data_IF_064040281010
#
_entry.id   IF_064040281010
#
_cell.length_a   1.000
_cell.length_b   1.000
_cell.length_c   1.000
_cell.angle_alpha   90.00
_cell.angle_beta   90.00
_cell.angle_gamma   90.00
#
_symmetry.space_group_name_H-M   'P 1'
#
loop_
_entity.id
_entity.type
_entity.pdbx_description
1 polymer ?
#
# COMPACT_ATOMS: atom_id res chain seq x y z
N UNK A 1 1.11 13.12 2.63
CA UNK A 1 1.98 14.56 2.42
C UNK A 1 1.09 15.54 3.35
N UNK A 2 1.37 16.40 4.50
CA UNK A 2 1.22 17.29 5.29
C UNK A 2 1.26 19.15 4.75
N UNK A 3 1.91 19.37 3.49
CA UNK A 3 1.18 20.35 2.63
C UNK A 3 -0.19 20.56 2.31
N UNK A 4 0.27 21.99 2.05
CA UNK A 4 -0.65 22.58 1.37
C UNK A 4 -1.91 21.65 0.79
N UNK A 5 -3.51 21.03 1.38
CA UNK A 5 -4.34 20.32 0.75
C UNK A 5 -4.75 21.26 -0.43
N UNK A 6 -4.72 22.94 -0.90
CA UNK A 6 -5.36 22.65 -1.99
C UNK A 6 -4.63 22.86 -2.81
N UNK A 7 -3.08 22.98 -2.85
CA UNK A 7 -1.79 22.88 -3.56
C UNK A 7 -1.38 21.81 -4.23
N UNK A 8 -1.80 20.53 -3.33
CA UNK A 8 -1.57 19.07 -3.71
C UNK A 8 -2.88 18.53 -4.19
N UNK A 9 -4.15 19.31 -4.08
CA UNK A 9 -5.30 18.66 -5.21
C UNK A 9 -4.96 19.52 -6.14
N UNK A 10 -4.88 20.67 -6.57
CA UNK A 10 -4.69 21.61 -8.01
C UNK A 10 -3.53 20.93 -8.77
N UNK A 11 -2.38 20.70 -8.09
CA UNK A 11 -1.42 19.60 -8.99
C UNK A 11 -2.15 18.42 -9.62
N UNK A 12 -2.56 17.47 -8.68
CA UNK A 12 -3.24 16.54 -9.13
C UNK A 12 -4.41 16.53 -10.26
N UNK A 13 -5.01 17.12 -10.40
CA UNK A 13 -6.25 17.65 -10.96
C UNK A 13 -5.45 18.60 -11.90
N UNK A 14 -4.08 18.70 -12.76
CA UNK A 14 -3.42 19.74 -13.47
C UNK A 14 -2.33 18.52 -14.12
N UNK A 15 -2.13 17.48 -13.39
CA UNK A 15 -1.40 16.14 -13.87
C UNK A 15 -2.46 15.38 -14.25
N UNK A 16 -3.58 15.12 -13.72
CA UNK A 16 -4.63 14.38 -14.20
C UNK A 16 -5.10 14.86 -15.49
N UNK A 17 -5.31 16.00 -15.78
CA UNK A 17 -5.75 16.62 -17.26
C UNK A 17 -4.35 16.17 -18.36
N UNK A 18 -3.50 16.37 -17.43
CA UNK A 18 -2.75 16.80 -18.91
C UNK A 18 -2.51 15.18 -18.82
N UNK A 19 -2.48 14.18 -18.10
CA UNK A 19 -1.53 12.72 -18.85
C UNK A 19 -3.74 12.04 -19.46
N UNK A 20 -3.96 12.77 -19.04
CA UNK A 20 -5.84 12.47 -19.82
C UNK A 20 -5.50 12.55 -22.37
N UNK A 21 -4.57 13.86 -21.37
CA UNK A 21 -4.70 14.31 -22.95
C UNK A 21 -3.46 13.77 -23.77
N UNK A 22 -2.29 13.45 -23.33
CA UNK A 22 -1.73 12.48 -23.85
C UNK A 22 -1.45 11.33 -23.77
N UNK A 23 -2.29 10.38 -22.97
CA UNK A 23 -2.74 8.62 -23.49
C UNK A 23 -3.28 9.18 -24.73
N UNK A 24 -3.83 9.66 -25.21
CA UNK A 24 -4.51 10.16 -27.01
C UNK A 24 -2.91 9.99 -28.14
N UNK A 25 -2.25 10.35 -27.28
CA UNK A 25 -0.74 10.43 -28.04
C UNK A 25 -0.26 9.02 -28.43
N UNK A 26 -0.30 8.39 -27.18
CA UNK A 26 0.58 6.91 -27.04
C UNK A 26 1.31 6.64 -27.32
N UNK A 27 2.45 7.58 -26.83
CA UNK A 27 4.00 7.70 -27.02
C UNK A 27 4.58 7.51 -25.32
N UNK A 28 5.23 6.58 -25.65
CA UNK A 28 6.13 5.98 -24.68
C UNK A 28 6.94 6.81 -24.04
N UNK A 29 7.37 7.78 -24.65
CA UNK A 29 8.43 8.93 -24.15
C UNK A 29 7.99 10.02 -23.62
N UNK A 30 6.39 10.24 -24.02
CA UNK A 30 5.10 10.90 -22.91
C UNK A 30 5.54 10.89 -22.25
N UNK A 31 5.06 9.30 -22.11
CA UNK A 31 4.59 8.72 -20.72
C UNK A 31 5.37 8.87 -19.38
N UNK A 32 7.08 8.52 -19.91
CA UNK A 32 8.21 8.72 -19.00
C UNK A 32 8.76 10.34 -18.58
N UNK A 33 8.56 11.30 -20.00
CA UNK A 33 8.58 12.43 -19.03
C UNK A 33 7.12 12.78 -18.43
N UNK A 34 5.84 12.52 -18.12
CA UNK A 34 5.10 12.65 -17.19
C UNK A 34 5.19 12.34 -16.08
N UNK A 35 5.98 11.16 -15.54
CA UNK A 35 6.40 10.17 -14.37
C UNK A 35 7.36 11.25 -14.25
N UNK A 36 8.42 11.92 -14.44
CA UNK A 36 9.92 12.14 -14.33
C UNK A 36 8.82 13.53 -13.56
N UNK A 37 7.67 14.29 -14.32
CA UNK A 37 7.60 15.72 -14.14
C UNK A 37 6.36 15.84 -13.00
N UNK A 38 5.90 14.18 -12.70
CA UNK A 38 4.57 14.16 -10.93
C UNK A 38 5.14 13.89 -10.51
N UNK A 39 6.39 13.25 -9.88
CA UNK A 39 7.21 12.95 -9.12
C UNK A 39 8.29 14.28 -8.46
N UNK A 40 9.12 14.59 -9.42
CA UNK A 40 9.48 16.07 -9.48
C UNK A 40 8.60 17.11 -8.66
N UNK A 41 7.22 17.47 -9.56
CA UNK A 41 6.48 18.36 -9.14
C UNK A 41 5.91 18.38 -7.46
N UNK A 42 5.26 16.62 -6.93
CA UNK A 42 5.08 16.35 -5.77
C UNK A 42 5.97 16.61 -4.52
N UNK A 43 7.60 16.45 -5.22
CA UNK A 43 8.52 16.23 -4.21
C UNK A 43 8.46 17.85 -3.52
N UNK A 44 8.84 18.66 -4.69
CA UNK A 44 8.42 20.37 -3.96
C UNK A 44 7.79 21.15 -3.54
N UNK A 45 6.07 20.17 -3.21
CA UNK A 45 5.50 20.74 -2.39
C UNK A 45 5.83 21.20 -0.94
N UNK A 46 5.89 21.94 -0.24
CA UNK A 46 5.98 22.36 1.10
C UNK A 46 5.37 21.77 2.29
N UNK A 47 5.99 21.29 2.79
CA UNK A 47 5.45 20.19 4.05
C UNK A 47 5.78 20.62 4.95
N UNK A 48 4.60 20.73 5.79
CA UNK A 48 4.72 20.69 7.21
C UNK A 48 5.58 20.24 7.94
N UNK A 49 6.47 20.53 8.97
CA UNK A 49 7.39 19.25 9.63
C UNK A 49 5.93 18.94 11.24
N UNK A 50 5.31 17.66 10.57
CA UNK A 50 4.14 16.92 11.62
C UNK A 50 4.72 15.68 11.05
N UNK A 51 4.65 14.98 12.03
CA UNK A 51 4.23 13.58 12.05
C UNK A 51 3.00 12.75 12.17
N UNK A 52 2.91 12.11 11.33
CA UNK A 52 1.38 11.67 11.50
C UNK A 52 1.49 10.08 11.43
N UNK A 53 0.82 9.11 11.85
CA UNK A 53 0.77 7.64 11.97
C UNK A 53 0.43 7.43 10.47
N UNK A 54 1.00 6.33 10.25
CA UNK A 54 1.00 5.95 8.55
C UNK A 54 0.21 4.77 8.51
N UNK A 55 -1.02 4.66 7.99
CA UNK A 55 -2.06 3.70 7.75
C UNK A 55 -2.51 2.65 6.31
N UNK A 56 -1.75 2.05 6.37
CA UNK A 56 -1.87 1.08 5.27
C UNK A 56 -3.57 0.71 5.57
N UNK A 57 -4.30 0.66 3.67
CA UNK A 57 -4.67 0.29 3.50
C UNK A 57 -4.89 -1.32 2.33
N UNK A 58 -5.64 -1.93 2.63
CA UNK A 58 -5.28 -3.51 2.11
C UNK A 58 -6.68 -4.19 2.14
N UNK A 59 -7.14 -5.11 1.30
CA UNK A 59 -8.29 -5.44 1.20
C UNK A 59 -9.24 -6.38 -0.03
N UNK A 60 -10.33 -6.44 -0.24
CA UNK A 60 -10.65 -7.02 -1.80
C UNK A 60 -10.92 -5.46 -2.55
N UNK A 61 -10.82 -5.82 -3.45
CA UNK A 61 -10.55 -4.90 -4.44
C UNK A 61 -11.51 -3.77 -4.70
N UNK A 62 -12.57 -4.30 -4.95
CA UNK A 62 -13.81 -2.89 -5.04
C UNK A 62 -13.43 -2.47 -3.61
N UNK A 63 -13.96 -2.76 -2.50
CA UNK A 63 -14.09 -2.20 -1.60
C UNK A 63 -12.90 -1.16 -0.86
N UNK A 64 -11.64 -1.84 -1.29
CA UNK A 64 -10.26 -0.91 -1.66
C UNK A 64 -10.07 0.34 -2.26
N UNK A 65 -10.81 0.42 -3.60
CA UNK A 65 -10.47 1.46 -4.39
C UNK A 65 -11.75 2.49 -4.98
N UNK A 66 -13.15 1.94 -4.27
CA UNK A 66 -14.31 2.34 -4.72
C UNK A 66 -15.03 3.16 -3.14
N UNK A 67 -14.29 4.36 -2.95
CA UNK A 67 -14.84 5.54 -1.85
C UNK A 67 -16.26 5.12 -1.67
N UNK A 68 -17.41 5.02 -2.27
CA UNK A 68 -18.21 4.83 -1.78
C UNK A 68 -18.85 3.34 -1.48
N UNK A 69 -18.03 2.28 -1.94
CA UNK A 69 -18.22 0.81 -1.10
C UNK A 69 -17.02 0.69 0.01
N UNK A 70 -16.12 1.95 0.94
CA UNK A 70 -15.70 1.82 1.92
C UNK A 70 -16.23 2.99 3.28
N UNK A 71 -16.95 3.79 2.71
CA UNK A 71 -17.29 5.20 3.40
C UNK A 71 -16.49 6.19 3.71
N UNK A 72 -15.52 6.51 1.85
CA UNK A 72 -14.76 7.13 2.36
C UNK A 72 -13.31 7.31 3.31
N UNK A 73 -12.65 5.88 3.43
CA UNK A 73 -11.71 5.53 4.32
C UNK A 73 -10.78 6.45 4.23
N UNK A 74 -10.29 6.76 2.91
CA UNK A 74 -9.02 7.51 2.95
C UNK A 74 -9.08 9.52 3.31
N UNK A 75 -10.53 9.39 3.60
CA UNK A 75 -10.73 10.77 3.70
C UNK A 75 -10.81 10.99 5.48
N UNK A 76 -11.37 9.89 5.98
CA UNK A 76 -12.01 9.44 7.36
C UNK A 76 -10.33 9.59 7.92
N UNK A 77 -9.36 8.81 7.08
CA UNK A 77 -8.36 8.46 8.26
C UNK A 77 -7.66 9.64 8.12
N UNK A 78 -7.86 10.52 7.02
CA UNK A 78 -7.15 11.63 7.10
C UNK A 78 -7.65 12.86 7.78
N UNK A 79 -8.92 13.27 7.96
CA UNK A 79 -9.61 13.65 8.82
C UNK A 79 -9.14 13.69 10.43
N UNK A 80 -8.67 12.11 10.69
CA UNK A 80 -8.71 11.61 12.00
C UNK A 80 -6.90 11.73 12.83
N UNK A 81 -6.50 11.87 11.67
CA UNK A 81 -4.96 13.02 11.78
C UNK A 81 -4.03 11.82 11.53
N UNK A 82 -4.15 10.99 10.37
CA UNK A 82 -3.40 9.85 9.87
C UNK A 82 -3.16 10.42 8.19
N UNK A 83 -2.26 9.72 8.07
CA UNK A 83 -1.66 9.17 6.57
C UNK A 83 -2.18 8.20 6.09
N UNK A 84 -3.02 7.74 5.02
CA UNK A 84 -3.61 7.37 4.28
C UNK A 84 -2.60 6.35 3.20
N UNK A 85 -1.97 5.11 3.55
CA UNK A 85 -0.98 4.60 2.45
C UNK A 85 -2.23 3.28 1.96
N UNK A 86 -2.22 3.66 0.51
CA UNK A 86 -3.17 2.54 -0.57
C UNK A 86 -2.27 1.95 -1.68
N UNK A 87 -1.62 1.13 -1.61
CA UNK A 87 -0.90 0.51 -2.55
C UNK A 87 -1.68 0.36 -3.88
N UNK A 88 -0.82 0.22 -4.86
CA UNK A 88 -1.42 0.51 -6.27
C UNK A 88 -1.78 -0.60 -7.16
N UNK A 89 -3.42 -0.34 -7.95
CA UNK A 89 -4.12 -1.37 -8.36
C UNK A 89 -2.92 -1.94 -9.27
N UNK A 90 -2.18 -1.22 -9.55
CA UNK A 90 -1.49 -2.34 -10.93
C UNK A 90 -0.86 -3.80 -10.49
N UNK A 91 -0.47 -3.80 -9.21
CA UNK A 91 0.17 -5.00 -8.49
C UNK A 91 -0.75 -6.29 -8.41
N UNK A 92 -1.88 -5.52 -8.43
CA UNK A 92 -3.23 -6.76 -8.35
C UNK A 92 -2.73 -7.66 -9.83
N UNK A 93 -2.53 -6.55 -10.78
CA UNK A 93 -2.48 -7.52 -12.21
C UNK A 93 -1.58 -7.94 -12.49
N UNK A 94 -0.13 -7.83 -12.04
CA UNK A 94 1.05 -8.15 -11.30
C UNK A 94 0.70 -9.85 -10.69
N UNK A 95 0.31 -9.65 -9.91
CA UNK A 95 -0.13 -10.89 -9.09
C UNK A 95 -0.81 -12.23 -9.76
N UNK A 96 -2.01 -11.67 -11.13
CA UNK A 96 -2.94 -12.19 -11.85
C UNK A 96 -2.05 -13.21 -12.61
N UNK A 97 -0.88 -12.34 -13.44
CA UNK A 97 -0.02 -12.72 -14.27
C UNK A 97 1.16 -13.81 -13.59
N UNK A 98 1.34 -13.34 -12.37
CA UNK A 98 2.41 -13.88 -11.40
C UNK A 98 1.94 -15.83 -10.94
N UNK A 99 0.76 -15.67 -10.38
CA UNK A 99 -0.05 -16.94 -10.32
C UNK A 99 0.04 -17.85 -11.29
N UNK A 100 0.22 -17.34 -12.40
CA UNK A 100 0.41 -18.42 -13.72
C UNK A 100 1.27 -19.57 -13.52
N UNK A 101 2.94 -18.92 -13.16
CA UNK A 101 4.46 -19.86 -12.60
C UNK A 101 3.58 -21.32 -11.55
N UNK A 102 2.75 -20.75 -10.45
CA UNK A 102 2.60 -21.42 -9.73
C UNK A 102 1.31 -22.89 -10.48
N UNK A 103 0.36 -22.00 -11.15
CA UNK A 103 -0.44 -23.08 -12.17
C UNK A 103 0.33 -23.94 -12.87
N UNK A 104 1.47 -23.63 -14.06
CA UNK A 104 2.23 -24.42 -14.20
C UNK A 104 2.77 -25.55 -13.85
N UNK A 105 3.46 -25.25 -12.71
CA UNK A 105 3.76 -25.87 -11.91
C UNK A 105 3.59 -27.23 -11.07
N UNK A 106 2.07 -26.68 -10.79
CA UNK A 106 1.46 -27.54 -10.08
C UNK A 106 0.22 -27.84 -10.12
N UNK A 107 -0.33 -27.09 -11.15
CA UNK A 107 -2.11 -27.32 -11.65
C UNK A 107 -1.60 -27.60 -12.88
N UNK A 108 -1.03 -28.55 -13.43
CA UNK A 108 -0.88 -28.99 -15.19
C UNK A 108 -1.16 -27.90 -15.91
N UNK A 109 -1.12 -26.49 -15.82
CA UNK A 109 -1.43 -25.00 -16.96
C UNK A 109 0.13 -25.31 -18.27
N UNK A 110 -0.74 -25.08 -19.10
CA UNK A 110 0.65 -25.18 -20.50
C UNK A 110 2.07 -24.30 -20.23
N UNK A 111 2.96 -24.70 -20.32
CA UNK A 111 4.23 -24.15 -20.27
C UNK A 111 4.20 -22.41 -20.84
N UNK A 112 3.00 -22.70 -22.25
CA UNK A 112 3.19 -20.95 -23.33
C UNK A 112 2.22 -19.89 -22.41
N UNK A 113 1.49 -20.65 -21.54
CA UNK A 113 1.14 -19.28 -20.48
C UNK A 113 1.70 -18.88 -19.58
N UNK A 114 2.73 -19.66 -18.62
CA UNK A 114 3.10 -19.15 -17.83
C UNK A 114 4.42 -18.08 -18.56
N UNK A 115 4.72 -18.20 -19.90
CA UNK A 115 5.82 -17.26 -20.73
C UNK A 115 5.28 -16.21 -20.88
N UNK A 116 3.96 -16.18 -21.75
CA UNK A 116 3.09 -15.35 -22.12
C UNK A 116 2.70 -14.31 -20.69
N UNK A 117 2.57 -14.87 -19.77
CA UNK A 117 2.46 -13.89 -17.99
C UNK A 117 3.66 -13.18 -17.58
N UNK A 118 4.45 -13.89 -17.89
CA UNK A 118 5.94 -13.91 -17.37
C UNK A 118 6.48 -12.60 -18.46
N UNK A 119 5.96 -12.34 -19.85
CA UNK A 119 6.50 -11.66 -21.11
C UNK A 119 5.79 -10.38 -20.45
N UNK A 120 4.25 -10.49 -19.99
CA UNK A 120 3.46 -9.30 -19.72
C UNK A 120 3.95 -8.63 -18.14
N UNK A 121 4.28 -9.61 -17.20
CA UNK A 121 5.32 -8.89 -16.16
C UNK A 121 6.14 -7.78 -16.93
N UNK A 122 7.21 -8.66 -17.53
CA UNK A 122 8.88 -7.85 -18.24
C UNK A 122 7.84 -6.61 -18.56
N UNK A 123 7.13 -6.66 -19.50
CA UNK A 123 6.60 -4.97 -20.45
C UNK A 123 6.07 -4.01 -19.24
N UNK A 124 5.33 -4.93 -18.39
CA UNK A 124 4.63 -3.89 -17.38
C UNK A 124 6.00 -3.02 -16.72
N UNK A 125 7.02 -4.17 -15.91
CA UNK A 125 8.26 -3.63 -15.55
C UNK A 125 9.08 -2.69 -16.25
N UNK A 126 9.38 -2.90 -17.27
CA UNK A 126 9.84 -1.86 -18.47
C UNK A 126 9.37 -0.61 -18.79
N UNK A 127 8.12 -0.21 -18.23
CA UNK A 127 7.06 0.97 -18.40
C UNK A 127 7.11 1.60 -17.06
N UNK A 128 7.45 0.73 -15.72
CA UNK A 128 7.80 0.71 -14.30
C UNK A 128 8.85 1.26 -13.71
N UNK A 129 9.95 1.02 -14.74
CA UNK A 129 11.14 1.31 -14.64
C UNK A 129 11.27 2.82 -14.25
N UNK A 130 10.71 4.06 -14.87
CA UNK A 130 11.24 5.17 -15.15
C UNK A 130 10.26 5.68 -13.81
N UNK A 131 9.45 5.60 -13.20
CA UNK A 131 8.65 5.39 -12.16
C UNK A 131 9.75 4.83 -10.83
N UNK A 132 10.00 3.80 -11.12
CA UNK A 132 10.74 3.24 -9.75
C UNK A 132 12.13 3.92 -9.51
N UNK A 133 12.97 4.43 -10.76
CA UNK A 133 14.23 5.16 -10.79
C UNK A 133 14.21 6.04 -9.81
N UNK A 134 13.07 7.06 -10.76
CA UNK A 134 12.89 8.66 -10.21
C UNK A 134 11.98 8.79 -8.52
N UNK A 135 11.56 7.28 -8.03
CA UNK A 135 10.93 7.72 -6.93
C UNK A 135 12.25 7.08 -6.13
N UNK A 136 13.23 5.90 -6.20
CA UNK A 136 14.02 5.86 -5.56
C UNK A 136 15.40 7.05 -5.65
N UNK A 137 14.66 8.28 -5.60
CA UNK A 137 16.14 9.90 -5.74
C UNK A 137 15.09 10.38 -5.21
N UNK A 138 13.83 10.27 -4.61
CA UNK A 138 12.85 11.18 -3.49
C UNK A 138 12.84 10.63 -2.13
N UNK A 139 13.00 11.85 -1.75
CA UNK A 139 13.24 11.84 0.00
C UNK A 139 12.01 11.91 0.41
N UNK A 140 10.88 11.53 0.09
CA UNK A 140 9.28 11.32 -0.04
C UNK A 140 8.49 10.51 -0.48
N UNK A 141 8.99 9.78 -1.19
CA UNK A 141 8.23 8.70 -2.08
C UNK A 141 9.14 7.13 -1.79
N UNK A 142 9.27 6.28 -1.83
CA UNK A 142 9.37 5.31 -1.94
C UNK A 142 8.72 4.10 -3.59
N UNK A 143 9.50 3.44 -4.00
CA UNK A 143 9.32 2.51 -4.90
C UNK A 143 8.57 1.84 -4.96
N UNK A 144 7.19 1.05 -5.70
CA UNK A 144 6.67 -0.24 -5.46
C UNK A 144 7.35 -1.16 -5.29
N UNK A 145 7.02 -2.26 -4.15
CA UNK A 145 7.62 -3.66 -4.35
C UNK A 145 8.14 -4.07 -5.87
N UNK A 146 8.25 -5.17 -6.60
CA UNK A 146 8.21 -6.12 -6.99
C UNK A 146 7.13 -7.51 -6.65
N UNK A 147 6.57 -7.88 -7.78
CA UNK A 147 5.49 -8.71 -7.48
C UNK A 147 6.14 -9.74 -7.03
N UNK A 148 7.10 -10.07 -7.13
CA UNK A 148 8.39 -11.78 -6.54
C UNK A 148 8.53 -10.85 -5.24
N UNK A 149 8.92 -9.83 -5.15
CA UNK A 149 9.25 -9.83 -3.32
C UNK A 149 7.91 -9.77 -2.47
N UNK A 150 6.84 -8.79 -3.09
CA UNK A 150 5.54 -9.54 -2.60
C UNK A 150 5.30 -10.81 -2.17
N UNK A 151 5.12 -12.02 -3.13
CA UNK A 151 5.00 -13.14 -3.21
C UNK A 151 6.41 -13.80 -2.17
N UNK A 152 7.59 -13.51 -2.02
CA UNK A 152 8.24 -14.03 -0.76
C UNK A 152 7.81 -13.18 0.68
N UNK A 153 7.29 -12.17 0.47
CA UNK A 153 7.03 -11.37 2.13
C UNK A 153 5.17 -12.52 2.37
N UNK A 154 4.75 -13.36 1.27
CA UNK A 154 3.66 -13.74 2.15
C UNK A 154 3.88 -15.23 1.93
N UNK A 155 4.98 -15.91 1.76
CA UNK A 155 5.52 -16.92 1.76
C UNK A 155 5.33 -17.86 3.14
N UNK A 156 6.27 -17.10 4.07
CA UNK A 156 6.08 -17.57 5.65
C UNK A 156 4.87 -17.61 6.51
N UNK A 157 3.51 -17.03 5.90
CA UNK A 157 2.20 -16.64 6.29
C UNK A 157 1.56 -17.86 5.58
N UNK A 158 1.74 -17.80 4.02
CA UNK A 158 0.65 -18.81 3.56
C UNK A 158 1.15 -19.19 1.83
N UNK A 159 0.57 -20.22 1.53
CA UNK A 159 0.78 -21.06 0.33
C UNK A 159 0.70 -19.84 -0.77
N UNK A 160 1.32 -19.19 -1.67
CA UNK A 160 0.93 -18.76 -2.91
C UNK A 160 0.89 -19.50 -3.73
N UNK A 161 -0.05 -20.53 -3.10
CA UNK A 161 -1.00 -21.50 -4.37
C UNK A 161 -2.96 -20.78 -3.55
N UNK A 162 -3.37 -20.03 -2.90
CA UNK A 162 -4.04 -19.73 -2.07
C UNK A 162 -4.14 -17.86 -3.22
N UNK A 163 -4.85 -18.48 -4.63
CA UNK A 163 -5.11 -17.73 -5.68
C UNK A 163 -5.96 -17.19 -6.17
N UNK A 164 -7.38 -17.46 -5.40
CA UNK A 164 -8.94 -17.03 -5.12
C UNK A 164 -8.85 -15.53 -4.58
N UNK A 165 -9.32 -14.60 -5.91
CA UNK A 165 -9.63 -13.31 -4.66
C UNK A 165 -8.36 -12.98 -4.62
N UNK A 166 -7.90 -11.90 -3.74
CA UNK A 166 -6.43 -11.16 -3.56
C UNK A 166 -5.44 -12.48 -3.11
N UNK A 167 -5.97 -13.25 -2.69
CA UNK A 167 -5.17 -14.46 -2.40
C UNK A 167 -4.27 -14.15 -1.48
N UNK A 168 -2.99 -14.76 -1.98
CA UNK A 168 -1.51 -15.02 -1.18
C UNK A 168 -0.86 -13.07 -1.46
N UNK A 169 -1.48 -12.48 -1.95
CA UNK A 169 -1.31 -11.15 -2.35
C UNK A 169 -1.67 -9.95 -1.35
N UNK A 170 -2.73 -9.63 -1.01
CA UNK A 170 -3.56 -9.52 0.47
C UNK A 170 -2.29 -10.06 1.17
N UNK A 171 -1.49 -10.83 1.91
CA UNK A 171 -0.88 -11.06 2.80
C UNK A 171 0.48 -10.43 2.59
N UNK A 172 0.85 -10.38 1.14
CA UNK A 172 2.25 -9.98 0.63
C UNK A 172 1.83 -8.30 1.18
N UNK A 173 1.09 -7.78 0.55
CA UNK A 173 0.33 -6.09 0.85
C UNK A 173 0.60 -5.72 2.38
N UNK A 174 0.23 -6.78 3.03
CA UNK A 174 0.36 -6.15 4.56
C UNK A 174 1.88 -6.36 5.28
N UNK A 175 2.78 -7.40 4.56
CA UNK A 175 4.44 -7.52 5.17
C UNK A 175 4.81 -6.24 4.65
N UNK A 176 4.52 -5.84 3.06
CA UNK A 176 5.42 -4.59 2.45
C UNK A 176 4.65 -3.71 3.52
N UNK A 177 3.72 -2.92 3.72
CA UNK A 177 3.16 -2.01 4.47
C UNK A 177 3.66 -2.03 5.68
N UNK A 178 3.94 -2.94 6.56
CA UNK A 178 4.66 -2.93 7.50
C UNK A 178 6.24 -2.93 7.80
N UNK A 179 7.20 -3.15 5.96
CA UNK A 179 8.12 -2.88 5.80
C UNK A 179 8.49 -1.78 5.64
N UNK A 180 7.81 -0.84 4.98
CA UNK A 180 7.54 0.49 4.31
C UNK A 180 7.32 1.40 5.82
N UNK A 181 7.22 0.81 6.53
CA UNK A 181 7.01 1.79 7.61
C UNK A 181 5.43 2.44 7.83
N UNK A 182 4.29 1.61 7.20
CA UNK A 182 3.13 1.56 7.52
C UNK A 182 2.43 0.58 8.27
N UNK A 183 3.08 0.25 9.53
CA UNK A 183 2.29 -0.76 10.36
C UNK A 183 1.16 -1.27 11.04
N UNK A 184 0.55 0.53 11.18
CA UNK A 184 -1.21 0.23 10.88
C UNK A 184 -1.82 -0.53 9.65
N UNK A 185 -2.84 -0.93 9.73
CA UNK A 185 -3.42 -1.39 8.59
C UNK A 185 -4.93 -1.48 8.67
N UNK A 186 -5.52 -1.29 8.18
CA UNK A 186 -7.01 -1.46 7.51
C UNK A 186 -7.01 -2.50 6.69
N UNK A 187 -7.49 -3.97 6.99
CA UNK A 187 -7.78 -4.86 5.76
C UNK A 187 -9.49 -4.42 5.39
N UNK A 188 -10.06 -4.34 4.70
CA UNK A 188 -11.46 -3.79 4.18
C UNK A 188 -11.98 -4.95 3.10
N UNK A 189 -13.29 -5.46 3.59
CA UNK A 189 -13.74 -6.50 2.94
C UNK A 189 -15.38 -6.28 3.07
N UNK A 190 -15.78 -7.05 2.12
CA UNK A 190 -17.55 -7.26 2.43
C UNK A 190 -17.42 -8.50 3.23
N UNK A 191 -18.64 -8.71 4.15
CA UNK A 191 -19.15 -9.71 4.91
C UNK A 191 -19.15 -11.38 3.99
N UNK A 192 -18.00 -12.11 4.69
CA UNK A 192 -18.14 -13.35 3.98
C UNK A 192 -17.84 -13.59 2.87
N UNK A 193 -16.74 -12.55 2.50
CA UNK A 193 -15.31 -12.86 1.41
C UNK A 193 -14.50 -13.64 1.86
N UNK A 194 -14.34 -15.13 1.22
CA UNK A 194 -13.53 -16.11 1.79
C UNK A 194 -12.02 -15.68 1.40
N UNK A 195 -11.59 -15.20 0.52
CA UNK A 195 -10.11 -14.62 -0.03
C UNK A 195 -9.55 -13.96 1.61
N UNK A 196 -11.11 -12.85 1.98
CA UNK A 196 -10.35 -11.90 2.67
C UNK A 196 -10.36 -12.56 4.50
N UNK A 197 -11.15 -13.22 4.56
CA UNK A 197 -11.36 -13.80 5.77
C UNK A 197 -9.64 -15.03 5.83
N UNK A 198 -9.65 -15.85 4.91
CA UNK A 198 -8.28 -16.97 5.03
C UNK A 198 -7.10 -16.24 4.57
N UNK A 199 -6.89 -15.56 3.87
CA UNK A 199 -5.19 -14.53 3.49
C UNK A 199 -5.59 -13.11 4.51
N UNK A 200 -6.74 -12.52 4.92
CA UNK A 200 -6.31 -11.56 5.27
C UNK A 200 -6.39 -11.68 6.57
N UNK A 201 -8.14 -11.61 6.92
CA UNK A 201 -8.06 -12.03 8.43
C UNK A 201 -7.64 -13.25 9.23
N UNK A 202 -7.43 -14.05 8.64
CA UNK A 202 -6.64 -15.40 9.38
C UNK A 202 -5.37 -15.25 9.70
N UNK A 203 -4.57 -14.74 9.18
CA UNK A 203 -3.50 -14.89 8.98
C UNK A 203 -2.71 -13.16 10.03
N UNK A 204 -3.70 -12.21 10.32
CA UNK A 204 -3.20 -11.27 11.45
C UNK A 204 -2.60 -12.15 12.68
N UNK A 205 -3.35 -13.14 13.52
CA UNK A 205 -2.37 -13.52 14.24
C UNK A 205 -0.94 -13.76 14.51
N UNK A 206 -0.47 -14.15 13.43
CA UNK A 206 0.39 -14.62 12.63
C UNK A 206 1.25 -14.00 12.57
N UNK A 207 1.03 -12.59 11.76
CA UNK A 207 1.51 -11.20 11.08
C UNK A 207 2.32 -10.50 12.47
N UNK A 208 1.11 -10.10 13.57
CA UNK A 208 1.62 -9.86 15.31
C UNK A 208 2.29 -10.64 15.52
N UNK A 209 2.39 -11.46 15.77
CA UNK A 209 3.65 -12.67 16.48
C UNK A 209 5.00 -12.40 15.38
N UNK A 210 5.08 -12.53 14.51
CA UNK A 210 6.55 -11.92 14.08
C UNK A 210 6.38 -10.37 13.73
N UNK A 211 5.33 -9.65 13.92
CA UNK A 211 5.75 -8.29 13.45
C UNK A 211 5.12 -7.14 14.65
N UNK A 212 5.52 -7.50 15.73
CA UNK A 212 4.94 -6.99 17.17
C UNK A 212 4.56 -5.54 16.74
N UNK A 213 5.23 -4.97 16.17
CA UNK A 213 4.64 -3.80 15.46
C UNK A 213 3.24 -3.43 15.07
N UNK A 214 2.88 -4.38 14.54
CA UNK A 214 1.74 -4.51 13.20
C UNK A 214 0.47 -4.40 14.08
N UNK A 215 -0.33 -3.43 13.64
CA UNK A 215 -1.63 -2.99 14.47
C UNK A 215 -2.80 -2.64 13.29
N UNK A 216 -3.36 -4.23 12.84
CA UNK A 216 -3.97 -4.68 11.68
C UNK A 216 -5.33 -4.52 12.26
N UNK A 217 -6.12 -3.89 11.65
CA UNK A 217 -7.75 -4.12 11.71
C UNK A 217 -8.60 -4.53 10.61
N UNK A 218 -9.40 -5.76 10.78
CA UNK A 218 -10.10 -6.05 9.55
C UNK A 218 -11.87 -5.59 9.71
N UNK A 219 -11.89 -4.45 8.68
CA UNK A 219 -13.55 -4.00 8.78
C UNK A 219 -14.32 -4.41 7.93
N UNK A 220 -15.50 -4.90 7.94
CA UNK A 220 -16.54 -5.62 7.24
C UNK A 220 -17.37 -4.21 6.53
N UNK A 221 -17.16 -4.46 5.46
CA UNK A 221 -17.97 -2.94 4.70
C UNK A 221 -19.37 -3.65 3.44
N UNK A 222 -20.55 -3.48 4.21
CA UNK A 222 -21.89 -4.53 3.69
C UNK A 222 -22.50 -3.00 3.98
N UNK A 223 -23.80 -3.08 3.29
CA UNK A 223 -25.16 -2.44 3.13
C UNK A 223 -25.74 -2.26 4.35
N UNK A 224 -25.98 -3.41 5.01
CA UNK A 224 -26.59 -3.60 6.92
C UNK A 224 -25.65 -3.21 8.12
N UNK A 225 -24.41 -2.90 7.36
CA UNK A 225 -23.27 -3.13 8.52
C UNK A 225 -23.48 -1.75 9.34
N UNK A 226 -23.20 -2.14 10.69
CA UNK A 226 -23.30 -0.55 11.12
C UNK A 226 -21.90 0.30 10.92
N UNK A 227 -22.32 1.60 10.26
CA UNK A 227 -21.18 2.47 10.09
C UNK A 227 -20.90 3.04 11.28
N UNK A 228 -21.19 2.76 12.55
CA UNK A 228 -20.73 3.48 13.98
C UNK A 228 -19.74 2.26 14.51
N UNK A 229 -20.08 1.20 14.53
CA UNK A 229 -19.01 0.00 14.54
C UNK A 229 -17.40 -0.31 14.12
N UNK A 230 -17.59 0.52 12.74
CA UNK A 230 -16.88 0.23 11.67
C UNK A 230 -15.76 1.97 11.95
N UNK A 231 -16.21 2.67 12.10
CA UNK A 231 -15.93 4.31 12.91
C UNK A 231 -14.89 3.54 14.22
N UNK A 232 -15.59 3.14 15.07
CA UNK A 232 -14.94 2.57 16.35
C UNK A 232 -13.91 1.97 16.53
N UNK A 233 -14.00 0.91 15.71
CA UNK A 233 -12.81 0.22 15.17
C UNK A 233 -11.83 0.44 14.85
N UNK A 234 -12.03 1.49 14.27
CA UNK A 234 -10.93 2.37 13.17
C UNK A 234 -10.38 3.54 14.52
N UNK A 235 -11.04 4.02 14.69
CA UNK A 235 -10.57 5.01 15.94
C UNK A 235 -10.03 4.01 16.77
N UNK A 236 -10.11 3.23 17.46
CA UNK A 236 -9.59 2.37 17.99
C UNK A 236 -8.03 2.19 17.97
N UNK A 237 -8.33 1.18 16.49
CA UNK A 237 -6.69 1.13 15.95
C UNK A 237 -5.67 2.78 15.42
N UNK A 238 -6.38 3.69 15.34
CA UNK A 238 -5.76 4.60 15.42
C UNK A 238 -5.31 5.30 16.82
N UNK A 239 -6.17 5.19 18.00
CA UNK A 239 -5.64 5.67 19.08
C UNK A 239 -4.52 4.79 19.19
N UNK A 240 -4.01 3.44 19.06
CA UNK A 240 -2.80 2.64 19.44
C UNK A 240 -2.04 3.39 18.64
N UNK A 241 -1.89 3.71 16.82
CA UNK A 241 -0.97 4.06 16.10
C UNK A 241 -0.67 5.40 16.48
N UNK A 242 -1.46 6.35 17.45
CA UNK A 242 -0.91 7.40 17.74
C UNK A 242 -0.03 7.53 18.55
N UNK A 243 -0.67 6.46 20.02
CA UNK A 243 0.27 5.79 20.94
C UNK A 243 2.07 5.40 20.91
N UNK A 244 1.90 4.21 19.66
CA UNK A 244 3.27 4.13 19.22
C UNK A 244 3.95 4.67 18.60
N UNK A 245 3.27 5.81 17.82
CA UNK A 245 4.00 6.92 17.02
C UNK A 245 4.50 8.17 18.38
N UNK A 246 4.11 8.29 19.40
CA UNK A 246 4.67 8.83 20.45
C UNK A 246 5.47 8.22 21.12
N UNK A 247 5.48 7.23 21.77
CA UNK A 247 6.54 6.21 21.59
C UNK A 247 7.67 6.31 21.43
N UNK A 248 7.64 6.24 20.05
CA UNK A 248 8.79 6.22 19.09
C UNK A 248 9.84 7.51 19.28
N UNK A 249 9.30 8.71 19.02
CA UNK A 249 9.41 9.96 18.81
C UNK A 249 10.36 9.74 20.69
N UNK A 250 9.76 9.32 21.37
CA UNK A 250 10.35 9.59 22.95
C UNK A 250 11.96 8.90 22.68
N UNK A 251 12.00 7.57 22.10
CA UNK A 251 13.17 6.86 22.29
C UNK A 251 13.85 7.65 21.51
N UNK A 252 13.29 8.00 20.56
CA UNK A 252 14.53 8.67 19.59
C UNK A 252 15.29 9.80 20.07
N UNK A 253 14.14 10.63 20.77
CA UNK A 253 15.11 12.07 21.16
C UNK A 253 16.40 11.49 22.75
N UNK A 254 15.66 10.13 23.49
CA UNK A 254 16.13 10.01 24.47
C UNK A 254 17.56 9.09 24.44
N UNK A 255 17.60 8.51 22.50
CA UNK A 255 18.70 8.01 22.51
C UNK A 255 19.57 9.06 21.90
N UNK A 256 19.54 10.04 21.07
CA UNK A 256 20.27 11.40 20.80
C UNK A 256 20.66 11.78 21.71
N UNK A 257 19.94 12.51 22.87
CA UNK A 257 20.34 13.01 23.88
C UNK A 257 21.87 12.17 25.04
N UNK A 258 21.41 10.95 24.72
CA UNK A 258 22.41 10.05 25.24
C UNK A 258 24.16 9.89 24.47
N UNK A 259 23.82 10.22 23.20
CA UNK A 259 25.22 10.38 22.40
C UNK A 259 25.62 11.51 22.43
N UNK A 260 25.04 12.60 22.24
CA UNK A 260 25.40 13.83 22.41
C UNK A 260 26.40 13.91 23.79
N UNK A 261 25.76 13.49 25.18
CA UNK A 261 26.73 13.42 26.47
C UNK A 261 27.62 12.46 26.61
N UNK A 262 28.13 11.23 25.46
CA UNK A 262 28.80 10.33 25.12
C UNK A 262 30.11 11.24 24.31
N UNK A 263 29.88 11.90 23.86
CA UNK A 263 30.48 12.67 23.00
C UNK A 263 31.28 14.05 23.24
N UNK A 264 30.78 14.45 24.72
CA UNK A 264 30.95 15.68 25.41
C UNK A 264 31.96 15.29 26.37
N UNK A 265 32.30 14.10 26.44
CA UNK A 265 32.89 13.22 27.81
C UNK A 265 34.29 12.85 27.37
#
# INVERSE_FOLDING_TARGET
>A
GLGDVYKRQKLHRQWAAKCKRDIAKGNFYTFQKNIRGIIRDFDRIPLKNIKKPRVGIVGEILVKFLPDANNHLVELLEREGAEAVVPDLLDFFMYSFYNSNFKYRYLGKSKKSAIVSNSAIWVVERYRQTLRKELAKSNRFEPPAYIKDLAEYAKPFVSIGNQTGEGWFLTGEMVELIHSGAPNIVCTQPFGCLPNHVVGKGVIKELRKRHPEANIVAIDYDPGASEVNQLNRIKLMLSTAQKNLLKKENTDVDSSAKKDSEISA
#
